data_IF_032590390060
#
_entry.id   IF_032590390060
#
_cell.length_a   1.000
_cell.length_b   1.000
_cell.length_c   1.000
_cell.angle_alpha   90.00
_cell.angle_beta   90.00
_cell.angle_gamma   90.00
#
_symmetry.space_group_name_H-M   'P 1'
#
loop_
_entity.id
_entity.type
_entity.pdbx_description
1 polymer ?
#
# COMPACT_ATOMS: atom_id res chain seq x y z
N UNK A 1 -16.39 11.49 16.80
CA UNK A 1 -16.07 12.88 16.08
C UNK A 1 -14.74 12.61 16.08
N UNK A 2 -14.62 12.65 14.38
CA UNK A 2 -13.43 12.58 13.45
C UNK A 2 -12.32 13.55 13.97
N UNK A 3 -11.28 13.50 14.10
CA UNK A 3 -9.94 14.74 14.45
C UNK A 3 -9.32 15.15 13.55
N UNK A 4 -9.66 15.86 13.06
CA UNK A 4 -8.92 16.99 11.96
C UNK A 4 -7.32 17.74 12.38
N UNK A 5 -6.20 17.33 11.71
CA UNK A 5 -5.29 18.09 11.46
C UNK A 5 -5.08 18.73 10.48
N UNK A 6 -4.93 20.23 10.16
CA UNK A 6 -4.24 20.90 9.24
C UNK A 6 -3.49 21.63 9.20
N UNK A 7 -2.12 21.21 8.17
CA UNK A 7 -0.80 21.87 8.34
C UNK A 7 -0.28 22.49 6.96
N UNK A 8 0.10 23.97 7.23
CA UNK A 8 -0.04 24.83 6.20
C UNK A 8 0.86 26.11 6.51
N UNK A 9 2.18 26.16 6.21
CA UNK A 9 2.97 27.27 6.36
C UNK A 9 2.38 28.66 6.58
N UNK A 10 1.46 29.32 5.72
CA UNK A 10 0.65 29.89 5.93
C UNK A 10 -0.32 30.15 7.14
N UNK A 11 -0.67 30.59 8.42
CA UNK A 11 -1.47 30.59 9.58
C UNK A 11 -2.30 31.11 9.08
N UNK A 12 -2.49 32.06 7.93
CA UNK A 12 -4.02 32.87 7.20
C UNK A 12 -5.12 31.55 6.83
N UNK A 13 -4.35 30.33 6.49
CA UNK A 13 -4.86 29.53 5.90
C UNK A 13 -5.71 28.21 6.46
N UNK A 14 -4.53 28.22 7.50
CA UNK A 14 -4.71 27.17 8.78
C UNK A 14 -6.28 27.94 9.67
N UNK A 15 -5.83 29.49 9.77
CA UNK A 15 -7.26 29.74 10.34
C UNK A 15 -8.51 30.33 9.67
N UNK A 16 -8.39 30.42 8.04
CA UNK A 16 -9.46 30.39 7.50
C UNK A 16 -10.57 28.73 7.09
N UNK A 17 -9.58 27.46 7.31
CA UNK A 17 -10.20 26.72 7.00
C UNK A 17 -10.95 26.52 8.47
N UNK A 18 -9.74 26.42 9.48
CA UNK A 18 -10.69 26.11 11.03
C UNK A 18 -11.80 27.28 11.29
N UNK A 19 -12.23 27.66 10.97
CA UNK A 19 -13.49 29.13 11.39
C UNK A 19 -14.54 29.21 9.77
N UNK A 20 -13.83 28.80 8.83
CA UNK A 20 -14.67 28.80 7.53
C UNK A 20 -15.88 27.55 7.55
N UNK A 21 -14.87 26.17 7.50
CA UNK A 21 -16.08 24.87 7.52
C UNK A 21 -16.74 24.78 8.77
N UNK A 22 -17.83 24.36 8.37
CA UNK A 22 -18.72 23.63 9.68
C UNK A 22 -18.15 22.25 9.94
N UNK A 23 -17.09 22.17 10.62
CA UNK A 23 -16.59 20.70 11.05
C UNK A 23 -17.75 20.14 11.75
N UNK A 24 -18.59 20.51 12.57
CA UNK A 24 -19.74 20.03 13.32
C UNK A 24 -20.53 19.47 12.33
N UNK A 25 -21.11 20.03 11.39
CA UNK A 25 -22.09 19.01 10.32
C UNK A 25 -20.85 17.89 9.64
N UNK A 26 -20.18 17.57 10.00
CA UNK A 26 -19.76 16.98 9.23
C UNK A 26 -19.12 15.49 10.54
N UNK A 27 -19.46 15.96 11.55
CA UNK A 27 -18.40 15.04 12.52
C UNK A 27 -17.64 15.29 12.94
N UNK A 28 -17.20 16.21 12.89
CA UNK A 28 -15.73 16.73 12.68
C UNK A 28 -14.96 17.22 13.54
N UNK A 29 -13.76 17.78 14.42
CA UNK A 29 -13.20 18.54 15.35
C UNK A 29 -11.88 18.98 14.95
N UNK A 30 -11.33 20.31 14.89
CA UNK A 30 -9.73 20.35 14.16
C UNK A 30 -9.27 20.68 15.47
N UNK A 31 -8.61 19.35 16.17
CA UNK A 31 -7.58 19.30 17.14
C UNK A 31 -6.12 19.83 17.00
N UNK A 32 -5.65 20.47 15.74
CA UNK A 32 -4.52 21.21 15.75
C UNK A 32 -4.04 21.45 14.26
N UNK A 33 -3.31 22.51 14.47
CA UNK A 33 -2.53 23.03 12.97
C UNK A 33 -1.00 22.66 13.44
N UNK A 34 -0.29 22.52 12.20
CA UNK A 34 1.11 22.61 12.00
C UNK A 34 1.33 23.73 11.04
N UNK A 35 2.43 24.01 11.11
CA UNK A 35 2.87 24.85 9.85
C UNK A 35 4.69 24.25 9.10
N UNK A 36 4.31 23.09 9.20
CA UNK A 36 5.61 22.70 8.16
C UNK A 36 5.46 21.10 8.75
N UNK A 37 5.86 20.07 7.25
CA UNK A 37 5.47 18.76 7.36
C UNK A 37 6.56 17.93 8.42
N UNK A 38 7.33 18.71 9.07
CA UNK A 38 8.10 18.05 10.63
C UNK A 38 7.38 18.09 11.72
N UNK A 39 7.01 19.48 11.72
CA UNK A 39 6.16 19.74 12.73
C UNK A 39 4.35 18.75 12.77
N UNK A 40 3.94 18.90 11.18
CA UNK A 40 3.07 18.03 10.98
C UNK A 40 3.20 16.14 11.76
N UNK A 41 4.43 15.89 11.25
CA UNK A 41 4.94 14.48 11.77
C UNK A 41 4.75 14.39 13.20
N UNK A 42 5.15 15.55 13.76
CA UNK A 42 5.05 15.02 15.23
C UNK A 42 3.78 15.28 16.28
N UNK A 43 2.72 16.40 15.34
CA UNK A 43 1.31 16.14 15.76
C UNK A 43 0.65 15.33 15.66
N UNK A 44 0.84 14.67 14.17
CA UNK A 44 0.31 13.42 13.86
C UNK A 44 0.42 12.17 14.94
N UNK A 45 1.51 11.93 15.57
CA UNK A 45 1.83 11.57 17.08
C UNK A 45 1.28 11.39 18.04
N UNK A 46 1.51 13.31 18.57
CA UNK A 46 0.76 13.47 19.84
C UNK A 46 -0.88 13.75 19.86
N UNK A 47 -1.89 14.02 18.58
CA UNK A 47 -3.13 13.88 18.61
C UNK A 47 -3.87 12.95 17.77
N UNK A 48 -3.37 12.10 17.56
CA UNK A 48 -3.87 10.65 16.58
C UNK A 48 -4.90 11.14 16.05
N UNK A 49 -4.52 12.03 14.88
CA UNK A 49 -5.83 12.84 13.65
C UNK A 49 -6.37 11.27 13.11
N UNK A 50 -7.81 11.27 12.36
CA UNK A 50 -8.55 10.36 11.35
C UNK A 50 -8.03 11.10 10.07
N UNK A 51 -7.97 12.90 10.16
CA UNK A 51 -8.29 13.33 8.65
C UNK A 51 -7.02 14.44 8.59
N UNK A 52 -6.19 14.33 7.69
CA UNK A 52 -5.11 15.57 7.56
C UNK A 52 -5.59 16.38 5.95
N UNK A 53 -5.49 17.37 6.40
CA UNK A 53 -5.36 18.38 5.25
C UNK A 53 -3.82 19.21 5.33
N UNK A 54 -3.58 19.17 4.20
CA UNK A 54 -2.40 19.55 4.44
C UNK A 54 -2.16 20.47 2.62
N UNK A 55 -1.10 21.60 3.12
CA UNK A 55 -0.21 22.28 1.97
C UNK A 55 0.69 20.78 1.42
N UNK A 56 0.97 21.09 0.47
CA UNK A 56 2.20 20.62 -0.47
C UNK A 56 3.81 21.30 -0.26
N UNK A 57 3.57 22.46 -0.61
CA UNK A 57 4.37 23.51 -0.99
C UNK A 57 5.10 23.79 0.56
N UNK A 58 5.38 23.51 1.55
CA UNK A 58 5.89 23.78 2.51
C UNK A 58 7.48 23.96 2.78
N UNK A 59 8.43 24.80 3.79
CA UNK A 59 9.36 24.61 4.32
C UNK A 59 9.78 23.60 4.60
N UNK A 60 11.37 23.27 4.86
CA UNK A 60 11.47 21.86 5.51
C UNK A 60 11.29 20.62 5.03
N UNK A 61 10.15 20.24 4.98
CA UNK A 61 9.43 18.92 4.65
C UNK A 61 8.03 19.19 3.82
N UNK A 62 7.82 18.95 2.71
CA UNK A 62 6.82 19.33 2.00
C UNK A 62 5.53 18.10 2.41
N UNK A 63 4.67 18.79 1.71
CA UNK A 63 3.53 17.84 2.50
C UNK A 63 3.40 16.42 1.22
N UNK A 64 3.97 16.27 0.68
CA UNK A 64 4.42 14.76 0.03
C UNK A 64 4.80 13.35 0.21
N UNK A 65 6.03 14.44 1.00
CA UNK A 65 7.04 13.58 1.99
C UNK A 65 6.31 13.34 3.01
N UNK A 66 5.82 14.14 3.41
CA UNK A 66 5.20 14.28 5.42
C UNK A 66 4.32 12.58 4.84
N UNK A 67 3.04 12.87 4.03
CA UNK A 67 2.18 12.26 3.76
C UNK A 67 2.93 10.61 3.29
N UNK A 68 3.58 10.89 2.92
CA UNK A 68 4.20 9.13 2.69
C UNK A 68 5.19 8.46 3.92
N UNK A 69 5.26 9.61 5.07
CA UNK A 69 5.49 9.04 5.89
C UNK A 69 4.91 8.64 6.78
N UNK A 70 3.95 9.45 7.19
CA UNK A 70 2.40 9.61 7.98
C UNK A 70 1.21 7.85 7.32
N UNK A 71 1.04 7.75 6.00
CA UNK A 71 0.58 6.55 5.53
C UNK A 71 1.35 5.19 5.65
N UNK A 72 3.11 5.29 5.77
CA UNK A 72 3.81 4.26 5.96
C UNK A 72 3.85 3.63 7.67
N UNK A 73 3.05 4.89 8.54
CA UNK A 73 3.38 4.32 9.88
C UNK A 73 1.46 3.95 10.42
N UNK A 74 0.67 5.02 9.14
CA UNK A 74 -1.00 5.14 9.04
C UNK A 74 -1.79 5.15 8.70
N UNK A 75 -1.99 4.13 7.25
CA UNK A 75 -2.61 3.97 6.36
C UNK A 75 -3.87 4.34 6.35
N UNK A 76 -4.71 4.06 7.11
CA UNK A 76 -5.89 4.42 7.06
C UNK A 76 -6.24 6.19 7.48
N UNK A 77 -5.35 6.91 7.59
CA UNK A 77 -5.61 8.32 8.04
C UNK A 77 -6.24 8.37 6.62
N UNK A 78 -7.26 9.30 6.24
CA UNK A 78 -7.91 10.20 5.24
C UNK A 78 -6.98 11.49 5.49
N UNK A 79 -6.72 11.94 3.78
CA UNK A 79 -5.66 12.91 3.38
C UNK A 79 -6.42 13.80 2.05
N UNK A 80 -6.17 15.19 2.20
CA UNK A 80 -6.43 15.84 1.19
C UNK A 80 -5.42 16.68 1.49
N UNK A 81 -4.43 16.70 -0.14
CA UNK A 81 -3.87 17.55 -0.21
C UNK A 81 -4.23 19.09 -1.05
N UNK A 82 -3.46 20.20 -0.75
CA UNK A 82 -3.84 21.70 -1.18
C UNK A 82 -2.59 21.96 -2.01
N UNK A 83 -2.79 22.44 -3.32
CA UNK A 83 -1.31 22.98 -3.41
C UNK A 83 -1.92 24.50 -4.60
N UNK A 84 -0.55 25.44 -4.42
CA UNK A 84 -0.89 26.26 -5.45
C UNK A 84 -0.47 26.07 -6.91
N UNK A 85 -0.09 25.06 -7.16
CA UNK A 85 0.90 24.40 -8.74
C UNK A 85 -0.06 23.52 -9.17
N UNK A 86 -0.32 24.08 -10.69
CA UNK A 86 -0.65 22.60 -11.37
C UNK A 86 0.06 22.35 -11.91
N UNK A 87 0.93 20.97 -11.13
CA UNK A 87 1.69 20.31 -11.19
C UNK A 87 1.42 18.62 -11.46
N UNK A 88 1.66 18.44 -12.54
CA UNK A 88 0.88 16.45 -13.28
C UNK A 88 1.71 15.51 -11.71
N UNK A 89 3.07 15.68 -11.68
CA UNK A 89 3.59 14.84 -11.03
C UNK A 89 3.59 15.07 -9.23
N UNK A 90 3.16 15.90 -9.14
CA UNK A 90 2.37 16.04 -7.81
C UNK A 90 0.89 15.73 -7.77
N UNK A 91 0.32 15.52 -8.38
CA UNK A 91 -1.40 14.91 -8.39
C UNK A 91 -0.57 13.16 -8.81
N UNK A 92 -0.13 12.38 -9.77
CA UNK A 92 -0.02 11.71 -10.17
C UNK A 92 1.05 10.91 -8.57
N UNK A 93 1.92 11.61 -7.70
CA UNK A 93 2.97 10.89 -6.72
C UNK A 93 1.61 10.89 -5.31
N UNK A 94 0.60 12.26 -5.23
CA UNK A 94 -0.48 12.40 -4.28
C UNK A 94 -1.47 10.85 -4.24
N UNK A 95 -2.15 10.56 -5.90
CA UNK A 95 -2.56 9.47 -6.37
C UNK A 95 -2.27 7.94 -5.77
N UNK A 96 -0.82 8.04 -6.07
CA UNK A 96 0.00 6.87 -5.14
C UNK A 96 0.05 7.11 -3.94
N UNK A 97 -0.04 7.52 -3.19
CA UNK A 97 0.23 7.26 -1.53
C UNK A 97 -1.13 7.55 -1.48
N UNK A 98 -1.90 7.43 -1.47
CA UNK A 98 -3.57 7.37 -1.10
C UNK A 98 -4.32 8.35 -0.67
N UNK A 99 -3.85 9.42 -1.64
CA UNK A 99 -4.36 10.79 -1.13
C UNK A 99 -5.71 10.32 -1.39
N UNK A 100 -6.90 11.14 -0.39
CA UNK A 100 -8.46 10.83 -1.27
C UNK A 100 -8.80 12.37 -1.89
N UNK A 101 -8.42 13.39 -1.66
CA UNK A 101 -8.82 14.70 -2.98
C UNK A 101 -7.25 15.33 -2.60
N UNK A 102 -7.30 15.72 -4.11
CA UNK A 102 -6.25 16.93 -4.32
C UNK A 102 -6.79 17.96 -4.83
N UNK A 103 -7.01 19.36 -3.75
CA UNK A 103 -7.48 20.48 -4.39
C UNK A 103 -6.23 21.41 -5.40
N UNK A 104 -6.78 22.25 -5.82
CA UNK A 104 -6.24 23.64 -6.42
C UNK A 104 -6.57 24.59 -4.88
N UNK A 105 -5.54 26.08 -5.06
CA UNK A 105 -5.51 26.86 -4.31
C UNK A 105 -5.66 27.91 -5.30
N UNK A 106 -6.15 28.79 -5.09
CA UNK A 106 -7.40 29.15 -4.22
C UNK A 106 -8.72 28.13 -4.15
N UNK A 107 -8.53 27.34 -3.41
CA UNK A 107 -9.79 26.25 -2.93
C UNK A 107 -10.80 27.25 -2.43
N UNK A 108 -11.76 26.63 -3.36
CA UNK A 108 -13.25 27.34 -2.73
C UNK A 108 -13.97 26.07 -1.56
N UNK A 109 -14.53 27.01 -0.46
CA UNK A 109 -14.94 26.18 0.31
C UNK A 109 -16.08 24.82 0.59
N UNK A 110 -16.81 24.89 -0.68
CA UNK A 110 -17.40 23.78 -1.45
C UNK A 110 -16.75 22.19 -1.85
N UNK A 111 -15.27 22.73 -2.75
CA UNK A 111 -14.79 21.39 -2.94
C UNK A 111 -13.72 21.30 -1.52
N UNK A 112 -13.78 21.90 -0.73
CA UNK A 112 -12.84 21.37 1.18
C UNK A 112 -14.13 20.76 1.60
N UNK A 113 -15.12 21.42 1.46
CA UNK A 113 -16.34 20.46 2.28
C UNK A 113 -16.80 19.14 1.31
N UNK A 114 -16.68 18.87 0.35
CA UNK A 114 -16.89 17.42 -0.62
C UNK A 114 -15.79 16.93 -0.14
N UNK A 115 -14.32 17.28 0.25
CA UNK A 115 -13.05 16.37 0.50
C UNK A 115 -13.97 15.94 1.61
N UNK A 116 -13.91 16.84 2.72
CA UNK A 116 -14.10 16.23 3.87
C UNK A 116 -15.86 15.27 4.25
N UNK A 117 -16.26 15.34 3.24
CA UNK A 117 -17.52 14.38 3.00
C UNK A 117 -17.16 12.77 2.47
N UNK A 118 -15.72 13.00 1.76
CA UNK A 118 -15.36 11.79 0.95
C UNK A 118 -14.83 11.21 2.15
N UNK A 119 -14.02 11.63 2.94
CA UNK A 119 -12.85 11.83 3.43
C UNK A 119 -13.84 10.67 4.76
N UNK A 120 -14.85 11.73 5.54
CA UNK A 120 -15.76 10.77 6.44
C UNK A 120 -16.23 9.34 5.80
N UNK A 121 -17.08 9.73 4.80
CA UNK A 121 -17.39 8.24 4.16
C UNK A 121 -16.52 7.21 3.63
N UNK A 122 -15.59 7.69 3.86
CA UNK A 122 -14.34 6.35 4.13
C UNK A 122 -13.82 6.01 4.91
N UNK A 123 -13.98 6.61 5.91
CA UNK A 123 -14.05 6.22 7.51
C UNK A 123 -15.45 5.44 7.85
N UNK A 124 -16.47 5.61 7.56
CA UNK A 124 -17.54 5.33 7.93
C UNK A 124 -17.63 3.74 7.64
N UNK A 125 -16.91 3.49 5.74
CA UNK A 125 -16.90 2.25 5.37
C UNK A 125 -16.25 1.09 5.68
N UNK A 126 -15.82 1.14 6.29
CA UNK A 126 -14.40 0.46 7.03
C UNK A 126 -15.08 -0.51 7.74
N UNK A 127 -16.26 -0.68 7.86
CA UNK A 127 -17.08 -1.54 8.59
C UNK A 127 -17.75 -2.68 8.12
N UNK A 128 -17.88 -2.00 6.76
CA UNK A 128 -18.48 -2.90 5.85
C UNK A 128 -18.26 -3.63 4.07
N UNK A 129 -16.96 -3.36 4.06
CA UNK A 129 -16.58 -3.31 2.67
C UNK A 129 -15.81 -4.64 2.22
N UNK A 130 -15.35 -5.46 2.62
CA UNK A 130 -14.79 -6.16 2.26
C UNK A 130 -14.46 -6.79 1.33
N UNK A 131 -15.71 -7.39 0.71
CA UNK A 131 -16.42 -8.15 -0.45
C UNK A 131 -16.30 -6.93 -1.67
N UNK A 132 -16.85 -6.03 -1.28
CA UNK A 132 -16.57 -4.64 -2.40
C UNK A 132 -15.50 -4.28 -3.05
N UNK A 133 -14.68 -4.06 -2.61
CA UNK A 133 -13.23 -3.61 -2.22
C UNK A 133 -12.72 -4.23 -3.44
N UNK A 134 -12.46 -5.92 -3.31
CA UNK A 134 -11.99 -6.84 -4.31
C UNK A 134 -12.02 -6.51 -5.73
N UNK A 135 -13.29 -6.55 -5.61
CA UNK A 135 -14.13 -6.50 -7.32
C UNK A 135 -13.84 -4.77 -7.81
N UNK A 136 -13.48 -4.05 -6.72
CA UNK A 136 -13.28 -2.49 -7.64
C UNK A 136 -11.73 -2.59 -8.10
N UNK A 137 -11.06 -3.31 -7.47
CA UNK A 137 -9.44 -3.13 -7.16
C UNK A 137 -8.76 -4.34 -8.06
N UNK A 138 -9.38 -5.16 -8.27
CA UNK A 138 -8.93 -6.52 -8.95
C UNK A 138 -9.45 -6.52 -10.52
N UNK A 139 -9.18 -6.53 -11.70
CA UNK A 139 -9.17 -6.52 -12.92
C UNK A 139 -9.27 -8.42 -13.16
N UNK A 140 -10.03 -9.22 -13.02
CA UNK A 140 -10.40 -10.72 -12.98
C UNK A 140 -10.39 -11.03 -14.55
N UNK A 141 -10.33 -10.29 -15.88
CA UNK A 141 -10.22 -10.27 -16.63
C UNK A 141 -8.79 -10.09 -17.08
N UNK A 142 -7.93 -9.79 -16.94
CA UNK A 142 -6.62 -9.81 -17.11
C UNK A 142 -5.75 -10.94 -16.37
N UNK A 143 -5.03 -11.24 -17.05
CA UNK A 143 -4.19 -12.74 -16.73
C UNK A 143 -3.26 -12.79 -15.30
N UNK A 144 -2.61 -11.34 -15.55
CA UNK A 144 -1.66 -11.37 -14.38
C UNK A 144 -2.03 -11.39 -12.62
N UNK A 145 -3.68 -10.28 -12.84
CA UNK A 145 -4.67 -9.94 -12.02
C UNK A 145 -5.21 -10.99 -11.01
N UNK A 146 -5.54 -11.89 -12.41
CA UNK A 146 -6.36 -12.85 -11.94
C UNK A 146 -5.92 -13.95 -11.08
N UNK A 147 -4.13 -14.21 -12.03
CA UNK A 147 -2.93 -15.42 -11.41
C UNK A 147 -2.83 -15.22 -9.86
N UNK A 148 -2.76 -13.48 -10.03
CA UNK A 148 -2.15 -13.12 -8.34
C UNK A 148 -3.43 -13.11 -7.39
N UNK A 149 -4.65 -12.80 -7.93
CA UNK A 149 -5.32 -12.60 -6.78
C UNK A 149 -5.90 -14.08 -6.30
N UNK A 150 -6.11 -15.15 -7.53
CA UNK A 150 -6.46 -16.65 -7.10
C UNK A 150 -5.07 -17.04 -6.16
N UNK A 151 -4.00 -16.93 -6.82
CA UNK A 151 -2.86 -17.79 -6.06
C UNK A 151 -2.88 -17.13 -4.53
N UNK A 152 -2.58 -15.90 -4.46
CA UNK A 152 -2.17 -15.14 -3.05
C UNK A 152 -3.45 -14.49 -2.02
N UNK A 153 -4.66 -14.01 -2.22
CA UNK A 153 -5.57 -13.43 -1.87
C UNK A 153 -6.61 -14.50 -2.02
N UNK A 154 -6.90 -15.27 -2.72
CA UNK A 154 -8.25 -16.12 -2.20
C UNK A 154 -7.68 -17.58 -1.77
N UNK A 155 -7.05 -17.92 -2.18
CA UNK A 155 -5.95 -19.20 -1.67
C UNK A 155 -5.21 -18.62 -0.34
N UNK A 156 -4.67 -17.81 0.23
CA UNK A 156 -4.82 -17.86 1.59
C UNK A 156 -4.64 -18.47 2.82
N UNK A 157 -3.35 -19.26 3.10
CA UNK A 157 -3.54 -20.21 4.40
C UNK A 157 -4.35 -19.61 5.19
N UNK A 158 -5.10 -20.67 5.86
CA UNK A 158 -6.12 -20.21 7.66
C UNK A 158 -4.76 -20.52 8.59
N UNK A 159 -4.40 -19.03 9.24
CA UNK A 159 -3.16 -19.30 10.40
C UNK A 159 -2.23 -18.05 10.57
N UNK A 160 -2.25 -17.36 9.43
CA UNK A 160 -1.42 -16.56 9.16
C UNK A 160 -1.66 -15.13 10.35
N UNK A 161 -0.88 -15.01 11.05
CA UNK A 161 -0.64 -14.23 12.13
C UNK A 161 -1.55 -14.23 13.01
N UNK A 162 -1.40 -15.19 14.38
CA UNK A 162 -1.70 -14.87 15.66
C UNK A 162 -0.76 -15.14 16.62
N UNK A 163 0.56 -14.89 15.64
CA UNK A 163 1.67 -15.25 16.57
C UNK A 163 2.30 -13.84 17.08
N UNK A 164 1.94 -13.11 17.99
CA UNK A 164 2.09 -11.60 18.15
C UNK A 164 1.61 -12.11 20.04
N UNK A 165 2.56 -11.81 20.76
CA UNK A 165 2.07 -11.63 22.36
C UNK A 165 1.59 -10.25 22.64
N UNK A 166 0.64 -10.35 23.13
CA UNK A 166 -0.66 -9.38 23.53
C UNK A 166 -0.04 -7.81 23.59
N UNK A 167 1.19 -7.35 24.09
CA UNK A 167 2.12 -6.05 23.46
C UNK A 167 2.29 -5.80 22.36
N UNK A 168 1.96 -6.48 21.28
CA UNK A 168 1.97 -5.70 20.41
C UNK A 168 0.77 -5.93 19.56
N UNK A 169 -0.35 -6.16 20.22
CA UNK A 169 -1.93 -6.13 19.54
C UNK A 169 -2.19 -4.69 20.18
N UNK A 170 -1.45 -3.24 20.27
CA UNK A 170 -1.89 -2.11 20.70
C UNK A 170 -1.31 -1.62 19.20
N UNK A 171 -0.01 -2.14 18.82
CA UNK A 171 0.46 -1.09 17.26
C UNK A 171 -0.18 -1.53 16.15
N UNK A 172 -0.81 -0.85 15.45
CA UNK A 172 -1.60 -1.10 14.06
C UNK A 172 -2.04 -2.41 13.40
N UNK A 173 -3.15 -2.67 13.68
CA UNK A 173 -4.38 -3.54 12.81
C UNK A 173 -4.33 -2.81 11.42
N UNK A 174 -3.98 -3.56 10.76
CA UNK A 174 -4.09 -3.05 9.07
C UNK A 174 -5.64 -3.52 9.04
N UNK A 175 -6.18 -2.31 8.70
CA UNK A 175 -7.86 -2.16 8.56
C UNK A 175 -7.92 -2.31 6.57
N UNK A 176 -8.66 -3.15 6.75
CA UNK A 176 -9.48 -3.15 4.76
C UNK A 176 -9.66 -2.18 4.47
N UNK A 177 -8.73 -1.42 3.62
CA UNK A 177 -8.83 -0.24 3.06
C UNK A 177 -8.43 -0.20 1.59
N UNK A 178 -9.22 0.39 0.60
CA UNK A 178 -8.64 0.41 -0.74
C UNK A 178 -7.61 0.74 -0.82
N UNK A 179 -6.90 2.04 -0.40
CA UNK A 179 -5.87 2.49 -0.81
C UNK A 179 -4.54 0.90 -0.04
N UNK A 180 -4.70 0.29 0.84
CA UNK A 180 -4.21 -1.08 1.02
C UNK A 180 -3.95 -1.89 0.14
N UNK A 181 -5.88 -2.15 -0.50
CA UNK A 181 -5.56 -3.22 -1.31
C UNK A 181 -4.80 -2.87 -2.97
N UNK A 182 -5.01 -1.30 -3.45
CA UNK A 182 -4.12 -1.06 -4.36
C UNK A 182 -2.93 -1.01 -3.99
N UNK A 183 -1.78 -0.72 -2.85
CA UNK A 183 -0.51 -0.60 -2.44
C UNK A 183 -0.42 -2.12 -2.89
N UNK A 184 -1.35 -3.01 -2.45
CA UNK A 184 -0.98 -4.28 -2.07
C UNK A 184 -0.71 -5.02 -3.33
N UNK A 185 -1.71 -4.90 -4.53
CA UNK A 185 -1.88 -5.12 -6.01
C UNK A 185 -0.28 -4.48 -6.44
N UNK A 186 -0.45 -3.56 -6.38
CA UNK A 186 0.74 -2.64 -7.33
C UNK A 186 1.99 -3.58 -6.75
N UNK A 187 2.59 -3.65 -5.21
CA UNK A 187 3.67 -4.26 -4.63
C UNK A 187 3.38 -5.89 -5.94
N UNK A 188 2.39 -6.87 -5.41
CA UNK A 188 2.36 -8.00 -6.13
C UNK A 188 2.48 -7.96 -8.08
N UNK A 189 1.97 -6.84 -8.35
CA UNK A 189 2.29 -6.95 -9.91
C UNK A 189 3.61 -6.50 -10.14
N UNK A 190 4.16 -5.62 -9.43
CA UNK A 190 5.23 -5.46 -8.90
C UNK A 190 6.76 -6.16 -9.18
N UNK A 191 6.14 -6.80 -8.21
CA UNK A 191 6.73 -8.20 -7.99
C UNK A 191 6.99 -9.05 -9.26
N UNK A 192 5.61 -9.95 -9.80
CA UNK A 192 5.33 -10.52 -11.06
C UNK A 192 5.95 -10.56 -12.15
N UNK A 193 6.19 -8.66 -12.42
CA UNK A 193 7.10 -8.29 -13.49
C UNK A 193 8.76 -8.00 -13.35
N UNK A 194 8.71 -8.23 -12.41
CA UNK A 194 10.44 -8.32 -12.01
C UNK A 194 10.93 -9.49 -11.51
N UNK A 195 9.82 -10.85 -11.11
CA UNK A 195 10.68 -11.80 -10.72
C UNK A 195 11.81 -12.10 -11.11
N UNK A 196 12.33 -12.22 -11.92
CA UNK A 196 13.58 -12.78 -12.48
C UNK A 196 14.84 -12.03 -11.91
N UNK A 197 14.70 -10.63 -11.53
CA UNK A 197 15.28 -10.15 -11.24
C UNK A 197 16.14 -10.12 -9.43
N UNK A 198 17.19 -9.27 -9.61
CA UNK A 198 17.52 -9.47 -7.89
C UNK A 198 16.86 -8.23 -6.87
N UNK A 199 15.92 -8.84 -7.11
CA UNK A 199 14.80 -7.98 -5.63
C UNK A 199 14.68 -7.80 -4.77
N UNK A 200 14.46 -6.82 -3.87
CA UNK A 200 14.45 -6.78 -2.32
C UNK A 200 12.95 -5.81 -1.94
N UNK A 201 12.89 -6.34 -1.15
CA UNK A 201 11.73 -5.66 -0.10
C UNK A 201 11.90 -4.06 0.03
N UNK A 202 12.74 -3.87 0.19
CA UNK A 202 13.05 -2.36 -0.09
C UNK A 202 12.48 -1.93 -2.10
N UNK A 203 13.31 -2.83 -2.82
CA UNK A 203 13.15 -1.71 -3.60
C UNK A 203 11.16 -1.78 -4.34
N UNK A 204 10.73 -2.94 -3.97
CA UNK A 204 9.44 -3.17 -4.03
C UNK A 204 8.94 -1.90 -2.76
N UNK A 205 8.98 -1.71 -2.06
CA UNK A 205 8.59 -0.44 -0.97
C UNK A 205 8.80 0.61 -1.61
N UNK A 206 9.86 1.23 -2.03
CA UNK A 206 10.30 2.45 -2.96
C UNK A 206 9.50 2.62 -4.01
N UNK A 207 8.88 1.48 -5.08
CA UNK A 207 8.19 1.29 -5.92
C UNK A 207 6.46 1.93 -5.60
N UNK A 208 6.11 1.26 -4.80
CA UNK A 208 5.23 1.69 -4.25
C UNK A 208 4.84 2.71 -2.86
N UNK A 209 5.77 3.82 -2.84
CA UNK A 209 5.94 5.31 -1.51
C UNK A 209 5.82 4.52 -0.37
N UNK A 210 5.62 2.78 0.43
CA UNK A 210 5.57 3.09 1.47
C UNK A 210 7.06 2.39 1.91
N UNK A 211 6.63 2.30 3.57
CA UNK A 211 8.26 1.96 4.36
C UNK A 211 7.91 -0.13 3.81
N UNK A 212 9.35 -0.07 4.22
CA UNK A 212 9.39 -1.90 3.80
C UNK A 212 8.53 -2.53 5.39
N UNK A 213 8.41 -1.84 6.19
CA UNK A 213 8.03 -2.57 7.26
C UNK A 213 6.41 -2.48 7.11
N UNK A 214 5.69 -1.61 6.59
CA UNK A 214 4.18 -1.07 6.27
C UNK A 214 3.95 -2.41 4.95
N UNK A 215 5.03 -2.31 4.04
CA UNK A 215 4.77 -3.37 2.84
C UNK A 215 4.75 -4.81 3.44
N UNK A 216 5.73 -5.62 4.24
CA UNK A 216 5.92 -6.60 5.00
C UNK A 216 4.46 -6.85 6.06
N UNK A 217 3.76 -5.82 6.39
CA UNK A 217 2.69 -6.17 7.10
C UNK A 217 1.42 -6.35 6.17
N UNK A 218 1.23 -5.21 5.21
CA UNK A 218 0.89 -5.49 4.20
C UNK A 218 0.69 -7.02 3.48
N UNK A 219 1.50 -7.37 2.69
CA UNK A 219 2.18 -8.76 2.42
C UNK A 219 1.60 -10.38 3.49
N UNK A 220 1.96 -9.77 4.55
CA UNK A 220 1.48 -10.70 5.49
C UNK A 220 0.13 -10.56 6.12
N UNK A 221 -0.66 -9.69 6.13
CA UNK A 221 -2.02 -9.41 6.27
C UNK A 221 -2.67 -10.23 5.46
N UNK A 222 -2.80 -9.89 4.31
CA UNK A 222 -3.31 -9.95 3.01
C UNK A 222 -3.30 -11.45 2.28
N UNK A 223 -1.78 -11.73 1.77
CA UNK A 223 -1.80 -13.09 1.57
C UNK A 223 -1.43 -14.13 2.70
N UNK A 224 -0.96 -14.07 3.56
CA UNK A 224 -0.36 -14.98 4.71
C UNK A 224 1.08 -15.19 4.41
N UNK A 225 1.83 -14.87 3.60
CA UNK A 225 3.03 -15.08 3.06
C UNK A 225 3.97 -13.51 3.44
N UNK A 226 5.31 -14.04 3.60
CA UNK A 226 6.25 -12.70 3.53
C UNK A 226 6.80 -12.95 2.06
N UNK A 227 7.67 -11.55 1.69
CA UNK A 227 7.84 -11.37 0.35
C UNK A 227 8.84 -12.26 -0.32
N UNK A 228 9.69 -13.01 0.64
CA UNK A 228 10.39 -13.91 0.02
C UNK A 228 10.00 -15.25 -0.66
N UNK A 229 8.76 -16.08 0.22
CA UNK A 229 8.01 -16.44 0.21
C UNK A 229 6.90 -16.46 -1.13
N UNK A 230 6.35 -15.46 -1.60
CA UNK A 230 5.50 -14.81 -2.53
C UNK A 230 6.58 -14.75 -3.67
N UNK A 231 8.09 -14.44 -3.58
CA UNK A 231 8.72 -13.90 -5.21
C UNK A 231 9.29 -15.82 -5.57
N UNK A 232 9.41 -16.38 -4.40
CA UNK A 232 9.88 -17.91 -4.58
C UNK A 232 8.67 -18.67 -5.25
N UNK A 233 7.06 -18.56 -4.61
CA UNK A 233 6.24 -19.19 -5.47
C UNK A 233 5.92 -18.64 -7.05
N UNK A 234 6.14 -17.50 -7.19
CA UNK A 234 6.15 -16.80 -8.97
C UNK A 234 7.33 -17.87 -9.74
N UNK A 235 8.54 -17.61 -9.28
CA UNK A 235 9.65 -18.43 -9.61
C UNK A 235 9.76 -19.70 -10.12
N UNK A 236 9.28 -20.68 -8.95
CA UNK A 236 8.53 -21.87 -8.61
C UNK A 236 7.42 -22.11 -10.21
N UNK A 237 6.55 -21.59 -9.91
CA UNK A 237 4.84 -21.77 -10.94
C UNK A 237 5.85 -21.18 -12.25
N UNK A 238 6.47 -20.29 -12.98
CA UNK A 238 7.12 -19.89 -13.93
C UNK A 238 8.36 -21.17 -14.54
N UNK A 239 8.84 -22.11 -13.36
CA UNK A 239 9.90 -22.99 -13.50
C UNK A 239 9.13 -24.16 -14.09
N UNK A 240 7.45 -24.52 -13.34
CA UNK A 240 6.89 -25.61 -13.68
C UNK A 240 6.37 -25.35 -15.11
N UNK A 241 5.77 -24.10 -15.57
CA UNK A 241 5.83 -23.81 -17.08
C UNK A 241 6.87 -24.36 -18.22
N UNK A 242 8.23 -23.54 -17.94
CA UNK A 242 9.37 -24.30 -18.76
C UNK A 242 9.93 -25.73 -18.32
N UNK A 243 9.74 -26.47 -17.45
CA UNK A 243 9.96 -27.56 -17.59
C UNK A 243 8.60 -28.87 -18.41
N UNK A 244 8.06 -27.96 -18.26
CA UNK A 244 6.40 -28.86 -18.49
C UNK A 244 6.93 -28.93 -20.24
N UNK A 245 7.20 -27.91 -20.74
CA UNK A 245 7.47 -27.37 -22.26
C UNK A 245 8.72 -28.37 -22.57
N UNK A 246 9.60 -29.01 -21.43
CA UNK A 246 10.59 -29.83 -22.06
C UNK A 246 12.02 -29.79 -22.84
N UNK A 247 11.92 -28.55 -22.92
CA UNK A 247 12.92 -28.11 -24.21
C UNK A 247 14.36 -27.45 -23.28
N UNK A 248 14.14 -26.78 -22.17
CA UNK A 248 15.08 -26.42 -21.23
C UNK A 248 15.43 -27.59 -20.03
N UNK A 249 17.27 -27.32 -20.07
CA UNK A 249 17.71 -28.16 -19.24
C UNK A 249 17.46 -26.90 -17.65
N UNK A 250 17.33 -27.96 -16.52
CA UNK A 250 17.23 -27.48 -15.17
C UNK A 250 17.67 -26.50 -14.94
N UNK A 251 19.12 -26.58 -15.09
CA UNK A 251 19.93 -25.16 -14.98
C UNK A 251 19.48 -23.69 -15.98
N UNK A 252 18.98 -23.82 -17.14
CA UNK A 252 18.80 -22.84 -17.69
C UNK A 252 17.32 -22.58 -17.48
N UNK A 253 16.65 -23.32 -17.22
CA UNK A 253 15.25 -22.81 -16.30
C UNK A 253 15.93 -22.11 -15.29
N UNK A 254 16.45 -22.83 -14.06
CA UNK A 254 16.60 -21.94 -12.99
C UNK A 254 17.38 -20.48 -13.23
N UNK A 255 18.32 -20.56 -14.20
CA UNK A 255 18.45 -18.76 -14.41
C UNK A 255 17.47 -18.31 -15.03
N UNK A 256 16.56 -18.86 -16.17
CA UNK A 256 15.49 -17.88 -16.31
C UNK A 256 14.42 -17.58 -15.30
N UNK A 257 14.07 -18.05 -14.44
CA UNK A 257 13.67 -17.29 -13.82
C UNK A 257 14.08 -17.19 -11.90
N UNK A 258 15.26 -16.60 -12.33
CA UNK A 258 16.27 -15.83 -11.83
C UNK A 258 16.44 -16.15 -10.41
N UNK A 259 16.95 -17.67 -9.99
CA UNK A 259 17.80 -18.14 -9.20
C UNK A 259 19.58 -18.20 -9.63
N UNK A 260 20.17 -18.06 -8.60
CA UNK A 260 21.93 -17.55 -8.56
C UNK A 260 22.23 -18.53 -8.70
N UNK A 261 21.21 -19.85 -8.00
CA UNK A 261 22.27 -20.98 -8.28
C UNK A 261 21.48 -22.18 -8.21
N UNK A 262 21.95 -23.17 -8.50
CA UNK A 262 20.72 -24.46 -8.92
C UNK A 262 20.33 -25.32 -7.85
N UNK A 263 21.10 -25.06 -7.31
CA UNK A 263 21.12 -26.49 -5.88
C UNK A 263 20.01 -25.80 -4.81
N UNK A 264 20.51 -24.22 -4.69
CA UNK A 264 19.04 -23.24 -4.00
C UNK A 264 17.50 -23.75 -4.53
N UNK A 265 17.79 -23.28 -5.82
CA UNK A 265 16.47 -23.45 -7.23
C UNK A 265 15.78 -25.05 -6.73
N UNK A 266 16.99 -25.97 -6.94
CA UNK A 266 16.17 -27.56 -6.95
C UNK A 266 15.40 -27.82 -5.23
N UNK A 267 16.18 -27.51 -4.21
CA UNK A 267 15.86 -27.19 -2.69
C UNK A 267 14.11 -26.48 -2.88
N UNK A 268 14.11 -25.26 -3.41
CA UNK A 268 13.20 -24.21 -3.23
C UNK A 268 11.82 -24.96 -3.87
N UNK A 269 12.43 -25.45 -4.88
CA UNK A 269 11.43 -26.03 -6.16
C UNK A 269 11.03 -27.46 -5.25
N UNK A 270 11.65 -28.24 -5.07
CA UNK A 270 11.09 -29.81 -4.21
C UNK A 270 10.64 -29.37 -3.28
N UNK A 271 10.59 -28.26 -2.17
CA UNK A 271 10.19 -27.90 -1.05
C UNK A 271 8.21 -27.34 -1.20
N UNK A 272 8.14 -26.43 -2.42
CA UNK A 272 6.85 -26.30 -2.59
C UNK A 272 6.33 -27.61 -3.48
N UNK A 273 6.87 -28.05 -4.53
CA UNK A 273 6.55 -29.27 -5.61
C UNK A 273 6.42 -30.60 -4.91
N UNK A 274 7.40 -30.82 -4.13
CA UNK A 274 7.10 -32.04 -3.41
C UNK A 274 8.30 -33.54 -4.16
N UNK A 275 8.71 -32.54 -5.54
CA UNK A 275 9.50 -33.71 -6.31
C UNK A 275 10.58 -32.34 -6.34
N UNK A 276 11.76 -33.26 -7.12
CA UNK A 276 13.23 -32.60 -7.55
C UNK A 276 12.39 -31.61 -9.46
N UNK A 277 13.13 -30.84 -9.64
CA UNK A 277 12.55 -30.73 -10.83
C UNK A 277 13.34 -31.40 -12.02
N UNK A 278 13.99 -32.31 -11.62
CA UNK A 278 14.38 -33.87 -12.79
C UNK A 278 13.24 -34.39 -13.32
N UNK A 279 12.93 -35.02 -11.89
CA UNK A 279 11.51 -35.73 -11.43
C UNK A 279 10.40 -35.03 -11.86
N UNK A 280 9.87 -33.92 -11.71
CA UNK A 280 8.64 -33.38 -12.50
C UNK A 280 8.98 -33.27 -14.06
N UNK A 281 9.90 -32.77 -14.77
CA UNK A 281 10.18 -33.21 -15.80
C UNK A 281 10.31 -34.40 -17.13
N UNK A 282 10.07 -35.03 -16.09
CA UNK A 282 10.35 -36.58 -16.25
C UNK A 282 8.40 -36.93 -16.26
N UNK A 283 8.20 -36.62 -15.50
CA UNK A 283 6.58 -36.59 -15.43
C UNK A 283 5.56 -35.73 -16.44
N UNK A 284 5.75 -34.74 -16.71
CA UNK A 284 5.32 -34.33 -17.90
C UNK A 284 5.78 -35.06 -19.36
#
# INVERSE_FOLDING_TARGET
>A
MYRVLIVDDEPIICEGLRKGVRWSEFNCEVVGTAANGMEGLERVKELDPDILISDISMNNMDGLAMVAAIKSERPDMEVTLLTGYRNFEYAQRAIKLGVTRFLLKPSRMDEIEEAILAMTANLRSIGNMGAQIIDNVWNMQDKADRYLYETFIKNRPEGGCESGTEEHRAEGRIRDSEANQFVLKAALIYIFEHYTEKLSLGDVAEHCYVSSWHLSKLLNHYTGRGFFEIINMIRIDKAKELLAEGRARVQEVSDAVGFLDVAHFSRIFKNYVGCSPKEFRGRC
#
